data_IF_774917173819
#
_entry.id   IF_774917173819
#
_cell.length_a   1.000
_cell.length_b   1.000
_cell.length_c   1.000
_cell.angle_alpha   90.00
_cell.angle_beta   90.00
_cell.angle_gamma   90.00
#
_symmetry.space_group_name_H-M   'P 1'
#
loop_
_entity.id
_entity.type
_entity.pdbx_description
1 polymer ?
#
# COMPACT_ATOMS: atom_id res chain seq x y z
N UNK A 1 -1.77 -13.49 -13.11
CA UNK A 1 -2.35 -12.23 -12.36
C UNK A 1 -1.20 -12.05 -11.39
N UNK A 2 -0.99 -10.80 -11.23
CA UNK A 2 -0.36 -10.17 -10.27
C UNK A 2 -0.79 -9.78 -8.92
N UNK A 3 -0.43 -10.18 -7.96
CA UNK A 3 -0.78 -9.79 -6.67
C UNK A 3 -0.39 -8.41 -5.98
N UNK A 4 -1.24 -8.20 -4.92
CA UNK A 4 -0.99 -7.00 -4.57
C UNK A 4 0.09 -6.70 -3.64
N UNK A 5 0.76 -5.43 -3.81
CA UNK A 5 2.00 -5.47 -3.31
C UNK A 5 1.83 -4.35 -2.14
N UNK A 6 1.84 -5.12 -1.19
CA UNK A 6 1.72 -3.95 0.08
C UNK A 6 2.89 -3.31 0.78
N UNK A 7 3.44 -2.14 0.48
CA UNK A 7 4.30 -1.69 1.29
C UNK A 7 4.43 -0.79 2.36
N UNK A 8 4.73 -2.01 3.64
CA UNK A 8 5.13 -1.66 5.15
C UNK A 8 6.12 -0.75 5.47
N UNK A 9 5.94 -0.52 7.22
CA UNK A 9 7.10 0.18 8.12
C UNK A 9 7.10 -0.18 9.12
N UNK A 10 8.02 -0.46 9.94
CA UNK A 10 8.42 -0.44 11.41
C UNK A 10 7.35 -0.32 11.68
N UNK A 11 7.03 -0.42 13.27
CA UNK A 11 5.39 0.31 13.77
C UNK A 11 4.55 0.77 13.39
N UNK A 12 4.04 0.35 12.45
CA UNK A 12 2.86 0.72 11.42
C UNK A 12 1.64 0.25 11.90
N UNK A 13 0.82 0.65 12.63
CA UNK A 13 -0.74 0.49 13.26
C UNK A 13 -1.28 -0.49 12.02
N UNK A 14 -1.45 1.02 11.07
CA UNK A 14 -2.73 0.43 10.09
C UNK A 14 -1.96 -0.69 8.81
N UNK A 15 -0.49 -0.71 9.13
CA UNK A 15 -0.20 -2.03 8.37
C UNK A 15 -0.32 -3.51 8.66
N UNK A 16 -0.24 -3.51 10.29
CA UNK A 16 -0.72 -4.43 10.88
C UNK A 16 -2.58 -4.77 10.85
N UNK A 17 -2.98 -3.60 10.28
CA UNK A 17 -4.86 -3.73 10.51
C UNK A 17 -5.09 -4.05 8.74
N UNK A 18 -4.14 -3.89 7.94
CA UNK A 18 -4.79 -4.03 6.50
C UNK A 18 -4.22 -6.03 6.25
N UNK A 19 -2.90 -6.27 6.89
CA UNK A 19 -2.31 -7.30 6.97
C UNK A 19 -3.38 -8.22 7.66
N UNK A 20 -3.66 -7.86 8.66
CA UNK A 20 -5.04 -8.83 9.57
C UNK A 20 -5.89 -8.93 8.42
N UNK A 21 -6.43 -7.67 8.33
CA UNK A 21 -7.73 -8.15 7.28
C UNK A 21 -7.89 -8.97 6.45
N UNK A 22 -6.62 -8.72 5.13
CA UNK A 22 -6.04 -9.30 3.53
C UNK A 22 -5.74 -11.00 4.64
N UNK A 23 -5.33 -11.28 5.66
CA UNK A 23 -5.40 -12.54 6.16
C UNK A 23 -6.66 -13.14 6.32
N UNK A 24 -7.77 -12.89 7.24
CA UNK A 24 -8.71 -13.16 7.09
C UNK A 24 -9.90 -12.98 6.43
N UNK A 25 -9.25 -12.50 4.93
CA UNK A 25 -10.55 -12.19 4.08
C UNK A 25 -9.74 -13.37 2.96
N UNK A 26 -8.31 -14.20 3.23
CA UNK A 26 -7.39 -15.34 2.50
C UNK A 26 -7.47 -14.35 1.07
N UNK A 27 -6.76 -12.86 1.14
CA UNK A 27 -6.23 -12.41 -0.14
C UNK A 27 -4.77 -12.36 -0.04
N UNK A 28 -4.26 -13.09 -1.33
CA UNK A 28 -3.10 -13.14 -0.97
C UNK A 28 -1.95 -11.86 -1.47
N UNK A 29 -0.71 -11.50 -0.81
CA UNK A 29 -0.15 -10.32 -1.36
C UNK A 29 1.46 -10.64 -0.94
N UNK A 30 1.81 -9.64 -1.37
CA UNK A 30 3.27 -9.36 -1.59
C UNK A 30 3.96 -8.18 -0.69
N UNK A 31 4.49 -8.54 0.83
CA UNK A 31 4.80 -7.33 1.60
C UNK A 31 6.08 -7.03 1.32
N UNK A 32 6.14 -5.57 1.20
CA UNK A 32 7.63 -5.25 0.88
C UNK A 32 7.57 -4.14 1.97
N UNK A 33 8.88 -3.72 2.38
CA UNK A 33 9.90 -3.04 3.53
C UNK A 33 10.20 -1.75 3.08
N UNK A 34 9.66 -1.05 3.21
CA UNK A 34 9.64 0.81 2.97
C UNK A 34 11.30 0.71 3.38
N UNK A 35 11.60 0.08 4.32
CA UNK A 35 13.37 0.37 4.56
C UNK A 35 13.91 -0.29 3.62
N UNK A 36 13.69 -1.11 2.89
CA UNK A 36 14.49 -1.61 1.87
C UNK A 36 15.00 -1.22 0.71
N UNK A 37 16.36 -0.94 0.75
CA UNK A 37 16.88 -0.18 -0.19
C UNK A 37 17.02 -0.45 -1.84
N UNK A 38 17.06 -1.81 -1.83
CA UNK A 38 16.66 -2.06 -2.99
C UNK A 38 15.33 -2.10 -3.76
N UNK A 39 14.06 -2.40 -2.71
CA UNK A 39 12.91 -2.42 -3.25
C UNK A 39 12.62 -0.39 -3.76
N UNK A 40 13.07 0.14 -3.01
CA UNK A 40 13.11 1.93 -3.05
C UNK A 40 13.35 2.34 -3.80
N UNK A 41 14.75 1.88 -4.41
CA UNK A 41 15.57 2.32 -5.69
C UNK A 41 14.57 1.79 -7.16
N UNK A 42 13.46 0.69 -7.09
CA UNK A 42 12.57 0.65 -8.18
C UNK A 42 11.67 1.52 -8.03
N UNK A 43 10.97 2.08 -6.74
CA UNK A 43 9.62 2.90 -6.08
C UNK A 43 10.20 4.18 -6.98
N UNK A 44 11.61 4.51 -7.36
CA UNK A 44 12.07 6.06 -7.57
C UNK A 44 12.22 6.00 -8.84
N UNK A 45 12.16 4.99 -9.94
CA UNK A 45 11.78 4.77 -11.15
C UNK A 45 10.67 4.71 -11.53
N UNK A 46 10.11 4.53 -10.90
CA UNK A 46 7.86 4.43 -11.40
C UNK A 46 7.30 5.69 -11.13
N UNK A 47 7.27 6.23 -12.42
CA UNK A 47 6.69 7.43 -12.62
C UNK A 47 5.26 7.64 -11.49
N UNK A 48 4.88 6.01 -11.69
CA UNK A 48 3.06 6.24 -10.89
C UNK A 48 3.55 6.57 -9.13
N UNK A 49 4.74 5.51 -8.75
CA UNK A 49 4.58 6.03 -7.55
C UNK A 49 5.23 7.41 -7.16
N UNK A 50 6.04 8.16 -8.21
CA UNK A 50 6.24 9.65 -7.65
C UNK A 50 5.50 10.19 -8.36
N UNK A 51 4.32 10.08 -9.04
CA UNK A 51 3.59 11.11 -9.00
C UNK A 51 2.04 11.36 -8.08
N UNK A 52 2.40 9.71 -7.26
CA UNK A 52 1.23 9.70 -5.94
C UNK A 52 1.87 9.92 -4.99
N UNK A 53 3.49 9.96 -4.43
CA UNK A 53 3.87 10.17 -2.78
C UNK A 53 5.25 11.50 -3.35
N UNK A 54 5.13 11.77 -4.71
CA UNK A 54 6.43 12.95 -4.51
C UNK A 54 5.75 14.07 -4.94
N UNK A 55 6.38 15.17 -4.40
CA UNK A 55 5.84 16.54 -5.00
C UNK A 55 7.33 17.30 -5.28
N UNK A 56 7.04 18.47 -5.48
CA UNK A 56 8.83 19.23 -5.84
C UNK A 56 9.29 19.48 -4.51
N UNK A 57 8.87 19.31 -3.34
CA UNK A 57 9.40 19.22 -2.06
C UNK A 57 9.95 18.05 -1.70
N UNK A 58 9.77 16.90 -2.05
CA UNK A 58 9.91 15.66 -1.68
C UNK A 58 9.31 14.46 -1.98
N UNK A 59 9.54 13.46 -1.42
CA UNK A 59 8.27 12.00 -1.05
C UNK A 59 8.42 11.61 -0.20
N UNK A 60 7.10 11.61 0.46
CA UNK A 60 6.05 11.37 1.04
C UNK A 60 5.38 10.02 0.98
N UNK A 61 5.94 8.60 1.99
CA UNK A 61 5.35 7.45 1.54
C UNK A 61 4.66 7.25 2.51
N UNK A 62 2.89 7.05 2.71
CA UNK A 62 2.16 6.67 3.49
C UNK A 62 1.81 5.50 3.79
N UNK A 63 2.10 4.65 4.90
CA UNK A 63 2.03 3.34 5.06
C UNK A 63 1.07 2.83 5.65
N UNK A 64 0.58 1.58 5.10
CA UNK A 64 0.34 0.58 4.09
C UNK A 64 0.13 1.30 2.96
N UNK A 65 1.13 1.38 2.06
CA UNK A 65 0.79 1.92 0.24
C UNK A 65 0.32 0.21 -0.42
N UNK A 66 -0.11 0.50 -1.59
CA UNK A 66 -0.95 -0.73 -1.76
C UNK A 66 -0.47 -0.50 -3.49
N UNK A 67 0.16 -1.69 -3.82
CA UNK A 67 0.40 -1.54 -5.71
C UNK A 67 -0.44 -2.33 -5.89
N UNK A 68 -1.26 -2.09 -6.85
CA UNK A 68 -1.96 -3.13 -7.08
C UNK A 68 -3.15 -2.30 -8.13
N UNK A 69 -3.49 -3.23 -9.66
CA UNK A 69 -3.93 -2.61 -10.51
C UNK A 69 -4.09 -1.86 -11.30
N UNK A 70 -2.55 -1.35 -11.41
CA UNK A 70 -1.50 -0.62 -12.53
C UNK A 70 -1.70 0.59 -11.29
N UNK A 71 -1.62 0.60 -10.22
CA UNK A 71 -2.29 2.21 -9.34
C UNK A 71 -1.51 1.94 -7.67
N UNK A 72 -1.31 2.88 -6.78
CA UNK A 72 -0.97 3.02 -5.36
C UNK A 72 -2.41 3.38 -4.92
N UNK A 73 -2.73 2.77 -3.95
CA UNK A 73 -3.66 3.25 -2.94
C UNK A 73 -3.60 3.04 -1.33
N UNK A 74 -3.63 4.33 -1.02
CA UNK A 74 -3.53 4.37 0.43
C UNK A 74 -4.56 5.03 0.82
N UNK A 75 -5.07 6.58 0.53
CA UNK A 75 -6.05 7.64 0.74
C UNK A 75 -7.29 6.74 0.87
N UNK A 76 -7.45 6.36 -0.05
CA UNK A 76 -8.78 5.73 -0.26
C UNK A 76 -9.29 4.73 0.40
N UNK A 77 -7.75 3.82 1.46
CA UNK A 77 -8.91 2.87 1.71
C UNK A 77 -8.59 2.75 3.28
N UNK A 78 -8.39 4.43 4.02
CA UNK A 78 -8.23 4.53 5.19
C UNK A 78 -9.33 5.72 5.16
N UNK A 79 -9.94 5.94 6.29
CA UNK A 79 -10.43 6.97 7.26
C UNK A 79 -10.85 6.97 8.25
N UNK A 80 -11.73 7.87 9.11
CA UNK A 80 -11.24 8.29 10.28
C UNK A 80 -11.24 7.25 11.29
N UNK A 81 -12.17 6.13 10.88
CA UNK A 81 -12.59 4.92 11.64
C UNK A 81 -11.81 3.98 11.04
N UNK A 82 -10.67 4.50 10.78
CA UNK A 82 -9.47 2.69 10.65
C UNK A 82 -9.69 2.83 8.67
N UNK A 83 -9.55 1.49 8.53
CA UNK A 83 -9.23 0.46 7.49
C UNK A 83 -11.04 0.68 7.01
N UNK A 84 -10.95 1.06 5.93
CA UNK A 84 -12.56 1.19 5.07
C UNK A 84 -12.72 0.00 4.12
N UNK A 85 -13.59 -0.79 4.73
CA UNK A 85 -13.28 -2.54 4.75
C UNK A 85 -14.37 -2.21 3.54
N UNK A 86 -15.44 -1.50 3.29
CA UNK A 86 -16.12 -1.52 1.91
C UNK A 86 -15.12 -1.53 0.97
N UNK A 87 -14.19 -0.25 0.48
CA UNK A 87 -13.83 0.24 -0.22
C UNK A 87 -12.32 -0.87 -0.49
N UNK A 88 -11.77 -1.18 0.38
CA UNK A 88 -10.38 -2.79 0.47
C UNK A 88 -11.50 -4.02 -0.03
N UNK A 89 -12.92 -4.63 -0.03
CA UNK A 89 -13.33 -4.98 -0.57
C UNK A 89 -13.79 -5.39 -2.09
N UNK A 90 -14.35 -3.75 -2.33
CA UNK A 90 -13.89 -3.70 -3.85
C UNK A 90 -12.59 -3.67 -4.42
N UNK A 91 -11.62 -3.14 -4.65
CA UNK A 91 -10.38 -3.56 -4.58
C UNK A 91 -10.12 -4.61 -4.76
N UNK A 92 -10.32 -5.68 -3.64
CA UNK A 92 -9.16 -7.18 -3.33
C UNK A 92 -10.32 -8.16 -3.97
N UNK A 93 -11.57 -8.38 -3.28
CA UNK A 93 -12.70 -9.10 -3.60
C UNK A 93 -13.50 -8.83 -4.87
N UNK A 94 -13.22 -7.91 -5.67
CA UNK A 94 -14.11 -7.75 -6.76
C UNK A 94 -13.44 -8.24 -7.80
#
# INVERSE_FOLDING_TARGET
>A
MQLPIVITKKDCHRCVELKSWMKEKKVPYVEKDIEDEEFVQQLLQDKNFLGTFCDAEGCVVNTPAVMYKGKYWFKELWGISGLRKKEAEKLFLA
#
